data_IF_075940180733
#
_entry.id   IF_075940180733
#
_cell.length_a   1.000
_cell.length_b   1.000
_cell.length_c   1.000
_cell.angle_alpha   90.00
_cell.angle_beta   90.00
_cell.angle_gamma   90.00
#
_symmetry.space_group_name_H-M   'P 1'
#
loop_
_entity.id
_entity.type
_entity.pdbx_description
1 polymer ?
#
# COMPACT_ATOMS: atom_id res chain seq x y z
N UNK A 1 29.45 -25.48 33.09
CA UNK A 1 30.08 -24.11 33.03
C UNK A 1 28.88 -23.22 33.27
N UNK A 2 29.07 -22.19 33.95
CA UNK A 2 27.98 -21.18 33.98
C UNK A 2 28.69 -20.54 32.85
N UNK A 3 27.74 -20.24 31.50
CA UNK A 3 27.52 -19.26 31.06
C UNK A 3 27.51 -17.49 31.67
N UNK A 4 28.34 -16.84 32.03
CA UNK A 4 28.50 -15.69 32.85
C UNK A 4 27.37 -15.29 32.57
N UNK A 5 26.42 -14.96 33.92
CA UNK A 5 24.77 -14.59 33.57
C UNK A 5 25.03 -13.46 32.82
N UNK A 6 25.38 -12.79 32.78
CA UNK A 6 25.66 -11.37 31.23
C UNK A 6 25.98 -11.63 30.22
N UNK A 7 26.68 -12.95 30.01
CA UNK A 7 27.10 -13.31 28.45
C UNK A 7 25.61 -13.91 27.80
N UNK A 8 24.89 -14.71 28.52
CA UNK A 8 23.64 -15.51 28.23
C UNK A 8 22.34 -14.44 28.07
N UNK A 9 21.96 -13.41 29.19
CA UNK A 9 21.03 -12.05 29.51
C UNK A 9 21.29 -11.59 27.85
N UNK A 10 22.87 -11.37 27.80
CA UNK A 10 23.01 -10.24 26.29
C UNK A 10 22.44 -10.81 25.09
N UNK A 11 22.83 -12.05 25.02
CA UNK A 11 22.66 -13.29 23.61
C UNK A 11 21.21 -12.99 23.91
N UNK A 12 19.97 -13.38 24.76
CA UNK A 12 19.31 -13.84 25.18
C UNK A 12 18.01 -12.50 24.36
N UNK A 13 18.69 -11.23 24.87
CA UNK A 13 18.09 -9.77 24.48
C UNK A 13 18.52 -9.36 23.11
N UNK A 14 19.85 -9.72 22.68
CA UNK A 14 20.27 -9.00 21.95
C UNK A 14 19.78 -9.41 20.45
N UNK A 15 19.39 -10.91 19.72
CA UNK A 15 19.22 -11.86 18.83
C UNK A 15 18.07 -10.86 18.77
N UNK A 16 16.92 -11.29 19.46
CA UNK A 16 15.30 -11.11 19.56
C UNK A 16 15.19 -9.56 18.84
N UNK A 17 16.44 -8.18 19.30
CA UNK A 17 16.26 -6.93 18.63
C UNK A 17 16.66 -7.13 17.42
N UNK A 18 17.98 -7.73 17.50
CA UNK A 18 18.64 -7.24 15.31
C UNK A 18 17.40 -8.16 14.69
N UNK A 19 16.12 -8.99 15.33
CA UNK A 19 15.68 -9.89 14.12
C UNK A 19 14.80 -9.09 14.17
N UNK A 20 13.98 -8.40 15.56
CA UNK A 20 13.28 -7.46 15.19
C UNK A 20 13.44 -5.73 14.69
N UNK A 21 14.93 -5.64 14.10
CA UNK A 21 15.30 -4.50 13.69
C UNK A 21 15.17 -4.87 11.96
N UNK A 22 15.94 -6.41 11.36
CA UNK A 22 15.89 -7.11 10.59
C UNK A 22 14.43 -7.06 9.69
N UNK A 23 13.71 -7.92 10.55
CA UNK A 23 11.99 -7.89 9.90
C UNK A 23 10.94 -6.58 9.54
N UNK A 24 11.62 -5.60 10.77
CA UNK A 24 11.15 -4.06 10.44
C UNK A 24 11.55 -3.45 9.23
N UNK A 25 12.80 -3.51 9.07
CA UNK A 25 13.64 -3.55 7.90
C UNK A 25 12.84 -3.81 6.40
N UNK A 26 12.76 -5.06 6.20
CA UNK A 26 12.38 -5.74 5.54
C UNK A 26 10.65 -5.94 5.48
N UNK A 27 9.61 -5.16 5.92
CA UNK A 27 8.88 -5.04 6.04
C UNK A 27 8.32 -3.57 5.90
N UNK A 28 9.22 -2.42 6.12
CA UNK A 28 9.46 -1.42 5.19
C UNK A 28 9.77 -1.29 3.98
N UNK A 29 10.10 -2.33 3.58
CA UNK A 29 11.32 -2.61 1.97
C UNK A 29 9.69 -2.38 1.26
N UNK A 30 8.99 -3.97 1.93
CA UNK A 30 7.83 -4.77 1.20
C UNK A 30 6.85 -3.18 0.83
N UNK A 31 6.47 -2.52 2.02
CA UNK A 31 5.30 -1.18 2.12
C UNK A 31 5.82 -0.62 1.18
N UNK A 32 7.07 -0.16 0.87
CA UNK A 32 7.13 0.82 -0.35
C UNK A 32 7.20 0.11 -1.80
N UNK A 33 7.85 -1.13 -1.69
CA UNK A 33 7.58 -1.73 -2.98
C UNK A 33 6.10 -1.90 -3.39
N UNK A 34 5.31 -2.73 -2.62
CA UNK A 34 3.75 -2.71 -2.73
C UNK A 34 2.70 -1.31 -2.65
N UNK A 35 3.46 -0.06 -2.27
CA UNK A 35 2.34 0.93 -1.93
C UNK A 35 1.97 1.06 -3.10
N UNK A 36 2.11 0.98 -4.39
CA UNK A 36 1.04 1.29 -5.47
C UNK A 36 -0.54 0.27 -5.19
N UNK A 37 -0.30 -0.33 -4.21
CA UNK A 37 -1.62 -1.23 -3.82
C UNK A 37 -2.47 -0.29 -2.66
N UNK A 38 -2.18 0.37 -2.05
CA UNK A 38 -2.14 1.32 -1.78
C UNK A 38 -3.05 2.38 -2.36
N UNK A 39 -3.01 2.91 -3.24
CA UNK A 39 -3.54 3.71 -4.04
C UNK A 39 -4.35 3.09 -4.94
N UNK A 40 -4.84 2.01 -5.67
CA UNK A 40 -5.09 1.18 -6.26
C UNK A 40 -6.66 0.64 -5.24
N UNK A 41 -6.44 0.39 -4.15
CA UNK A 41 -7.39 -0.22 -2.99
C UNK A 41 -8.35 1.37 -2.26
N UNK A 42 -7.64 2.22 -2.83
CA UNK A 42 -8.21 3.49 -2.48
C UNK A 42 -9.66 3.92 -3.71
N UNK A 43 -8.89 3.59 -4.79
CA UNK A 43 -9.82 3.80 -5.97
C UNK A 43 -11.10 3.08 -5.90
N UNK A 44 -10.67 1.31 -5.65
CA UNK A 44 -11.63 0.48 -5.43
C UNK A 44 -13.01 1.21 -4.53
N UNK A 45 -12.45 1.48 -3.05
CA UNK A 45 -12.94 2.02 -2.27
C UNK A 45 -13.70 3.26 -2.78
N UNK A 46 -13.49 4.58 -3.50
CA UNK A 46 -14.01 5.26 -4.23
C UNK A 46 -15.37 4.54 -5.18
N UNK A 47 -14.84 3.96 -6.00
CA UNK A 47 -15.85 2.88 -6.77
C UNK A 47 -16.53 2.46 -6.44
N UNK A 48 -16.78 1.84 -4.97
CA UNK A 48 -17.96 1.35 -4.53
C UNK A 48 -18.56 2.05 -3.98
N UNK A 49 -18.28 3.64 -3.46
CA UNK A 49 -19.27 4.52 -2.79
C UNK A 49 -19.62 5.37 -4.31
N UNK A 50 -18.80 5.30 -5.02
CA UNK A 50 -19.59 6.41 -6.43
C UNK A 50 -21.03 5.15 -6.67
N UNK A 51 -20.36 3.81 -7.15
CA UNK A 51 -21.99 3.41 -7.69
C UNK A 51 -22.95 2.79 -6.57
N UNK A 52 -22.69 3.64 -5.34
CA UNK A 52 -23.83 3.56 -4.39
C UNK A 52 -24.62 5.16 -4.79
N UNK A 53 -24.08 5.60 -5.25
CA UNK A 53 -24.71 7.44 -4.81
C UNK A 53 -25.27 7.89 -6.45
N UNK A 54 -24.41 7.17 -7.58
CA UNK A 54 -24.61 7.70 -8.68
C UNK A 54 -24.86 6.88 -9.61
N UNK A 55 -25.96 6.64 -10.74
CA UNK A 55 -26.69 5.75 -11.54
C UNK A 55 -25.47 5.24 -12.64
N UNK A 56 -24.97 6.33 -13.70
CA UNK A 56 -24.28 6.47 -14.46
C UNK A 56 -23.16 7.45 -14.56
N UNK A 57 -21.84 7.77 -14.42
CA UNK A 57 -20.38 8.07 -14.57
C UNK A 57 -20.14 8.12 -15.95
N UNK A 58 -19.65 8.87 -16.59
CA UNK A 58 -18.85 9.27 -17.31
C UNK A 58 -17.35 9.13 -16.94
N UNK A 59 -16.25 8.40 -18.34
CA UNK A 59 -14.91 8.30 -17.68
C UNK A 59 -14.13 8.23 -18.96
N UNK A 60 -13.03 8.37 -19.42
CA UNK A 60 -12.06 8.06 -20.51
C UNK A 60 -11.90 6.48 -20.14
N UNK A 61 -11.80 5.79 -21.27
CA UNK A 61 -11.27 4.41 -21.43
C UNK A 61 -10.15 3.85 -21.13
N UNK A 62 -8.75 5.16 -21.01
CA UNK A 62 -7.77 5.04 -20.22
C UNK A 62 -8.55 4.47 -18.59
N UNK A 63 -9.11 4.94 -17.90
CA UNK A 63 -9.93 4.20 -16.74
C UNK A 63 -10.15 2.59 -16.60
N UNK A 64 -10.17 2.08 -17.89
CA UNK A 64 -11.53 0.95 -17.98
C UNK A 64 -9.68 0.13 -18.42
N UNK A 65 -8.93 0.08 -19.05
CA UNK A 65 -7.56 -0.54 -19.91
C UNK A 65 -6.42 -0.19 -18.27
N UNK A 66 -6.82 0.88 -17.14
CA UNK A 66 -5.81 0.82 -16.15
C UNK A 66 -6.31 -0.46 -15.22
N UNK A 67 -7.43 -0.13 -15.23
CA UNK A 67 -8.29 -1.16 -14.65
C UNK A 67 -8.13 -2.93 -14.80
N UNK A 68 -7.91 -3.34 -15.91
CA UNK A 68 -7.72 -4.40 -16.77
C UNK A 68 -5.88 -4.66 -16.04
N UNK A 69 -4.74 -3.98 -16.37
CA UNK A 69 -3.67 -3.86 -15.66
C UNK A 69 -3.59 -4.16 -14.50
N UNK A 70 -4.26 -3.60 -13.77
CA UNK A 70 -3.94 -3.46 -12.19
C UNK A 70 -4.59 -5.24 -11.64
N UNK A 71 -4.93 -5.63 -12.52
CA UNK A 71 -4.89 -7.14 -11.84
C UNK A 71 -3.41 -8.31 -11.88
N UNK A 72 -2.19 -7.60 -12.83
CA UNK A 72 -1.16 -8.34 -12.74
C UNK A 72 -0.41 -7.13 -11.73
N UNK A 73 -0.78 -6.22 -11.83
CA UNK A 73 0.52 -5.18 -10.60
C UNK A 73 0.14 -6.18 -9.27
N UNK A 74 -1.22 -5.92 -8.47
CA UNK A 74 -1.44 -6.29 -7.54
C UNK A 74 -0.92 -7.86 -7.03
N UNK A 75 -1.16 -8.71 -8.32
CA UNK A 75 -1.00 -9.75 -8.37
C UNK A 75 0.60 -10.78 -7.86
N UNK A 76 1.44 -9.66 -8.73
CA UNK A 76 3.12 -9.64 -8.36
C UNK A 76 3.07 -8.95 -7.24
N UNK A 77 2.34 -8.08 -6.66
CA UNK A 77 2.66 -7.28 -5.17
C UNK A 77 2.24 -8.15 -4.10
N UNK A 78 0.52 -8.88 -4.02
CA UNK A 78 0.56 -9.68 -3.13
C UNK A 78 1.47 -11.09 -2.73
N UNK A 79 2.11 -11.13 -3.77
CA UNK A 79 3.33 -12.40 -3.50
C UNK A 79 3.99 -11.96 -2.49
N UNK A 80 5.00 -10.70 -2.27
CA UNK A 80 5.09 -10.07 -1.98
C UNK A 80 5.55 -9.98 -0.34
N UNK A 81 3.70 -9.50 -0.27
CA UNK A 81 2.93 -9.24 0.96
C UNK A 81 2.91 -10.73 1.95
N UNK A 82 2.10 -11.59 1.00
CA UNK A 82 1.90 -12.77 1.83
C UNK A 82 3.15 -13.51 1.93
N UNK A 83 4.29 -13.35 1.31
CA UNK A 83 5.44 -14.34 1.98
C UNK A 83 5.91 -13.52 2.91
N UNK A 84 6.40 -12.04 2.75
CA UNK A 84 6.27 -11.59 4.04
C UNK A 84 5.24 -11.37 6.05
N UNK A 85 4.29 -11.95 5.39
CA UNK A 85 3.41 -12.12 6.48
C UNK A 85 3.84 -13.52 6.47
N UNK A 86 3.57 -14.87 6.09
CA UNK A 86 4.33 -16.05 6.41
C UNK A 86 5.30 -15.72 7.01
N UNK A 87 6.82 -15.18 6.47
CA UNK A 87 8.06 -15.15 6.84
C UNK A 87 8.10 -14.78 8.54
N UNK A 88 7.29 -13.36 8.88
CA UNK A 88 6.83 -12.96 10.49
C UNK A 88 6.32 -14.02 11.31
N UNK A 89 5.33 -14.80 10.65
CA UNK A 89 4.63 -15.80 11.49
C UNK A 89 5.82 -16.52 11.87
N UNK A 90 6.36 -17.54 10.73
CA UNK A 90 7.50 -18.29 11.00
C UNK A 90 8.65 -17.84 12.04
N UNK A 91 8.81 -16.77 11.66
CA UNK A 91 9.83 -16.62 12.92
C UNK A 91 9.24 -16.08 14.38
N UNK A 92 8.26 -15.56 13.91
CA UNK A 92 7.56 -15.40 15.74
C UNK A 92 7.59 -16.67 16.45
N UNK A 93 6.62 -17.54 15.25
CA UNK A 93 6.72 -19.20 16.11
C UNK A 93 7.92 -19.86 16.73
N UNK A 94 9.26 -19.70 15.79
CA UNK A 94 10.66 -19.94 16.32
C UNK A 94 10.99 -19.44 17.57
N UNK A 95 10.99 -18.17 17.50
CA UNK A 95 10.84 -17.31 18.48
C UNK A 95 10.65 -17.63 19.66
N UNK A 96 8.93 -18.40 19.75
CA UNK A 96 8.19 -18.77 20.91
C UNK A 96 8.66 -20.14 21.22
N UNK A 97 9.13 -21.15 20.41
CA UNK A 97 9.47 -22.39 20.86
C UNK A 97 10.87 -22.56 21.26
N UNK A 98 11.43 -21.24 20.72
CA UNK A 98 13.24 -21.28 21.68
C UNK A 98 12.41 -20.72 23.07
N UNK A 99 12.36 -20.24 23.33
CA UNK A 99 11.64 -19.42 24.65
C UNK A 99 10.51 -20.73 25.17
N UNK A 100 9.93 -21.57 25.13
CA UNK A 100 9.15 -22.94 25.19
C UNK A 100 10.48 -23.96 25.97
N UNK A 101 11.74 -23.91 25.21
CA UNK A 101 12.57 -24.76 25.54
C UNK A 101 13.82 -24.37 26.80
N UNK A 102 13.69 -22.74 26.77
CA UNK A 102 14.73 -22.37 28.15
C UNK A 102 13.83 -21.99 29.46
N UNK A 103 12.80 -22.40 29.36
CA UNK A 103 11.67 -22.90 30.63
C UNK A 103 12.35 -23.65 31.50
N UNK A 104 13.40 -24.05 31.64
CA UNK A 104 14.26 -24.88 32.48
C UNK A 104 14.57 -24.01 34.16
N UNK A 105 14.73 -22.44 33.76
CA UNK A 105 15.58 -21.82 34.71
C UNK A 105 14.37 -20.66 34.77
N UNK A 106 14.12 -20.53 36.24
CA UNK A 106 13.42 -19.81 37.04
C UNK A 106 13.55 -18.77 37.33
N UNK A 107 14.77 -18.34 37.13
CA UNK A 107 15.10 -16.92 38.13
C UNK A 107 15.15 -15.65 36.81
N UNK A 108 15.21 -15.64 35.69
CA UNK A 108 14.75 -14.73 35.23
C UNK A 108 13.62 -15.09 34.00
N UNK A 109 12.36 -15.69 34.29
CA UNK A 109 11.95 -16.59 33.71
C UNK A 109 11.02 -15.17 32.71
N UNK A 110 10.34 -14.82 33.72
CA UNK A 110 9.54 -13.78 33.67
C UNK A 110 9.25 -13.00 32.56
N UNK A 111 10.88 -11.73 33.28
CA UNK A 111 11.07 -10.74 32.23
C UNK A 111 11.21 -11.24 30.90
N UNK A 112 12.39 -12.55 30.06
CA UNK A 112 12.40 -12.91 28.95
C UNK A 112 10.86 -13.43 28.58
N UNK A 113 9.71 -13.95 29.04
CA UNK A 113 9.09 -14.34 28.21
C UNK A 113 8.11 -12.64 27.77
N UNK A 114 8.35 -11.84 28.86
CA UNK A 114 7.53 -10.40 28.12
C UNK A 114 8.26 -10.17 27.39
N UNK A 115 9.16 -9.35 27.33
CA UNK A 115 10.31 -9.17 25.95
C UNK A 115 10.00 -9.67 24.90
N UNK A 116 10.25 -11.39 24.73
CA UNK A 116 10.50 -11.97 23.71
C UNK A 116 8.99 -12.23 23.22
N UNK A 117 7.42 -11.89 24.16
CA UNK A 117 6.48 -12.13 23.55
C UNK A 117 6.36 -10.59 22.75
N UNK A 118 6.63 -9.61 23.44
CA UNK A 118 6.45 -8.50 23.24
C UNK A 118 6.98 -8.00 21.59
N UNK A 119 8.02 -8.44 21.47
CA UNK A 119 8.98 -8.26 20.69
C UNK A 119 8.25 -9.31 19.10
N UNK A 120 8.09 -10.64 19.28
CA UNK A 120 7.39 -11.11 18.11
C UNK A 120 5.84 -10.85 17.86
N UNK A 121 4.87 -10.63 18.93
CA UNK A 121 3.77 -10.01 18.54
C UNK A 121 3.50 -8.27 17.89
N UNK A 122 4.91 -7.63 18.32
CA UNK A 122 5.09 -6.27 17.42
C UNK A 122 5.94 -6.52 16.13
N UNK A 123 6.48 -7.56 16.06
CA UNK A 123 6.61 -7.75 14.47
C UNK A 123 5.57 -8.23 13.80
N UNK A 124 4.69 -9.16 13.90
CA UNK A 124 3.69 -10.00 13.47
C UNK A 124 2.54 -9.03 13.50
N UNK A 125 2.69 -7.97 14.36
CA UNK A 125 1.37 -6.60 14.42
C UNK A 125 1.53 -6.04 13.41
N UNK A 126 2.92 -5.43 12.81
CA UNK A 126 3.45 -4.43 11.82
C UNK A 126 3.63 -5.34 10.40
N UNK A 127 3.65 -6.90 10.62
CA UNK A 127 3.43 -7.06 8.95
C UNK A 127 1.92 -7.23 9.38
N UNK A 128 1.16 -7.67 9.75
CA UNK A 128 -0.41 -7.57 9.48
C UNK A 128 -1.12 -6.44 9.40
N UNK A 129 -0.70 -5.26 10.03
CA UNK A 129 -0.89 -3.76 9.90
C UNK A 129 -0.21 -3.39 8.27
N UNK A 130 0.51 -3.99 7.66
CA UNK A 130 1.23 -3.87 6.45
C UNK A 130 -0.01 -4.69 5.34
N UNK A 131 -0.30 -6.05 5.81
CA UNK A 131 -1.23 -6.57 5.14
C UNK A 131 -2.16 -6.25 4.99
N UNK A 132 -3.22 -5.50 5.73
CA UNK A 132 -4.29 -5.55 5.94
C UNK A 132 -4.47 -4.10 5.35
N UNK A 133 -3.15 -2.97 5.23
CA UNK A 133 -3.08 -1.95 4.76
C UNK A 133 -3.01 -1.74 2.58
N UNK A 134 -2.46 -2.21 2.41
CA UNK A 134 -1.62 -2.60 1.10
C UNK A 134 -2.24 -4.04 0.42
N UNK A 135 -2.71 -4.95 1.05
CA UNK A 135 -3.42 -6.16 0.39
C UNK A 135 -4.63 -5.82 -0.74
N UNK A 136 -4.64 -6.23 -2.14
CA UNK A 136 -5.79 -6.02 -2.40
C UNK A 136 -6.31 -7.18 -3.45
N UNK A 137 -7.34 -8.00 -2.57
CA UNK A 137 -8.00 -9.15 -3.05
C UNK A 137 -8.13 -9.16 -4.52
N UNK A 138 -8.14 -10.55 -5.54
CA UNK A 138 -8.93 -10.27 -6.25
C UNK A 138 -10.48 -10.39 -6.31
N UNK A 139 -11.08 -10.79 -4.89
CA UNK A 139 -12.83 -9.93 -5.16
C UNK A 139 -12.68 -9.02 -5.11
N UNK A 140 -11.78 -8.20 -4.35
CA UNK A 140 -11.84 -6.84 -4.66
C UNK A 140 -11.96 -6.09 -6.06
N UNK A 141 -10.75 -6.68 -7.26
CA UNK A 141 -10.79 -6.36 -8.24
C UNK A 141 -12.06 -6.42 -9.20
N UNK A 142 -12.71 -7.90 -9.59
CA UNK A 142 -13.97 -7.93 -9.86
C UNK A 142 -15.08 -7.38 -9.43
N UNK A 143 -15.16 -7.27 -7.92
CA UNK A 143 -16.46 -6.24 -7.64
C UNK A 143 -16.22 -4.90 -8.07
N UNK A 144 -14.94 -4.25 -8.51
CA UNK A 144 -14.39 -3.13 -8.81
C UNK A 144 -15.29 -2.95 -10.87
N UNK A 145 -14.75 -4.05 -11.64
CA UNK A 145 -14.85 -4.64 -12.73
C UNK A 145 -16.30 -4.50 -12.85
N UNK A 146 -17.30 -5.53 -12.23
CA UNK A 146 -18.79 -5.35 -12.11
C UNK A 146 -19.61 -4.11 -11.86
N UNK A 147 -18.95 -3.57 -11.08
CA UNK A 147 -19.25 -1.91 -10.42
C UNK A 147 -19.25 -0.78 -11.74
N UNK A 148 -18.15 -1.11 -12.58
CA UNK A 148 -17.55 0.20 -13.53
C UNK A 148 -18.57 -0.25 -15.09
N UNK A 149 -19.05 -1.53 -14.83
CA UNK A 149 -20.20 -1.95 -16.22
C UNK A 149 -20.75 -1.05 -16.64
N UNK A 150 -21.86 -0.10 -15.64
CA UNK A 150 -23.06 0.63 -15.83
C UNK A 150 -22.02 2.28 -16.32
N UNK A 151 -20.96 2.50 -16.27
CA UNK A 151 -20.06 3.83 -16.44
C UNK A 151 -20.18 3.94 -18.51
N UNK A 152 -20.09 5.07 -18.34
CA UNK A 152 -19.77 5.25 -20.13
C UNK A 152 -18.89 5.80 -20.59
N UNK A 153 -17.78 5.27 -21.10
CA UNK A 153 -16.60 5.04 -21.19
C UNK A 153 -16.68 5.84 -22.88
N UNK A 154 -15.87 6.74 -23.08
CA UNK A 154 -15.09 7.90 -24.23
C UNK A 154 -13.54 7.84 -24.22
N UNK A 155 -13.70 8.35 -25.44
CA UNK A 155 -11.41 8.97 -25.70
C UNK A 155 -11.75 10.04 -25.89
N UNK A 156 -12.82 10.82 -26.06
CA UNK A 156 -12.76 12.73 -26.55
C UNK A 156 -12.46 12.85 -25.29
N UNK A 157 -12.79 12.74 -24.09
CA UNK A 157 -12.28 14.02 -23.31
C UNK A 157 -11.69 12.87 -21.80
N UNK A 158 -10.76 13.54 -20.99
CA UNK A 158 -9.87 13.03 -19.78
C UNK A 158 -10.99 12.80 -18.37
N UNK A 159 -12.49 13.44 -18.44
CA UNK A 159 -12.59 13.69 -17.58
C UNK A 159 -12.86 13.96 -16.07
N UNK A 160 -11.71 15.14 -16.05
CA UNK A 160 -11.21 15.57 -15.49
C UNK A 160 -12.16 16.49 -14.78
N UNK A 161 -11.60 17.46 -13.48
CA UNK A 161 -12.94 18.63 -13.61
C UNK A 161 -12.88 19.56 -14.18
N UNK A 162 -11.73 19.54 -14.80
CA UNK A 162 -11.98 20.44 -16.13
C UNK A 162 -11.43 19.92 -17.01
N UNK A 163 -11.41 20.69 -18.45
CA UNK A 163 -10.44 19.89 -19.50
C UNK A 163 -9.28 21.10 -19.38
N UNK A 164 -8.20 20.33 -19.16
CA UNK A 164 -6.44 20.62 -19.17
C UNK A 164 -6.14 20.61 -20.97
N UNK A 165 -5.33 21.87 -20.93
CA UNK A 165 -4.40 22.44 -22.14
C UNK A 165 -2.89 21.77 -21.99
N UNK A 166 -2.77 21.61 -22.78
CA UNK A 166 -0.57 20.74 -22.52
C UNK A 166 -0.38 22.08 -22.66
N UNK A 167 0.74 22.64 -21.37
CA UNK A 167 1.35 23.49 -21.35
C UNK A 167 2.54 23.69 -20.97
N UNK A 168 3.48 22.41 -20.74
CA UNK A 168 4.56 22.07 -20.14
C UNK A 168 4.87 22.71 -18.62
N UNK A 169 4.09 23.05 -18.22
CA UNK A 169 4.47 23.92 -16.99
C UNK A 169 3.98 22.24 -15.73
N UNK A 170 5.36 22.00 -14.77
CA UNK A 170 5.22 21.45 -13.95
C UNK A 170 4.51 21.37 -12.70
N UNK A 171 3.10 20.93 -12.01
CA UNK A 171 2.42 21.14 -11.10
C UNK A 171 2.68 20.10 -10.21
N UNK A 172 1.98 20.73 -9.04
CA UNK A 172 2.41 19.90 -7.42
C UNK A 172 1.45 18.84 -8.04
N UNK A 173 1.66 18.38 -6.44
CA UNK A 173 1.74 16.67 -5.71
C UNK A 173 0.13 16.28 -5.17
N UNK A 174 -0.24 15.46 -5.76
CA UNK A 174 -1.62 14.42 -4.93
C UNK A 174 -1.35 14.14 -3.80
N UNK A 175 -2.01 14.52 -2.90
CA UNK A 175 -1.79 14.60 -1.69
C UNK A 175 -3.48 13.22 -1.17
N UNK A 176 -3.37 12.12 -1.53
CA UNK A 176 -4.22 11.04 -1.03
C UNK A 176 -4.32 11.23 0.42
N UNK A 177 -5.42 10.68 1.10
CA UNK A 177 -5.75 10.34 2.90
C UNK A 177 -6.54 9.49 2.05
N UNK A 178 -6.39 8.39 3.32
CA UNK A 178 -7.15 6.76 3.15
C UNK A 178 -8.16 6.23 3.89
N UNK A 179 -7.79 7.75 5.18
CA UNK A 179 -8.69 7.36 6.74
C UNK A 179 -8.46 8.48 7.35
N UNK A 180 -9.22 9.05 8.01
CA UNK A 180 -9.03 9.96 9.21
C UNK A 180 -8.13 9.48 9.94
N UNK A 181 -6.79 9.97 10.51
CA UNK A 181 -5.93 9.79 11.09
C UNK A 181 -5.02 8.92 10.37
N UNK A 182 -4.92 8.45 9.24
CA UNK A 182 -3.55 7.87 8.51
C UNK A 182 -2.60 8.67 8.17
N UNK A 183 -1.57 8.52 8.06
CA UNK A 183 -0.16 9.77 7.05
C UNK A 183 -0.71 10.12 6.06
N UNK A 184 -1.02 11.02 5.48
CA UNK A 184 -1.18 11.58 4.01
C UNK A 184 0.01 10.83 3.23
N UNK A 185 -0.48 10.23 2.05
CA UNK A 185 0.39 10.02 1.35
C UNK A 185 0.59 10.55 -0.16
N UNK A 186 1.94 11.26 -0.56
CA UNK A 186 2.22 12.04 -1.62
C UNK A 186 1.96 11.37 -2.88
N UNK A 187 1.26 11.51 -3.90
CA UNK A 187 1.15 10.22 -5.17
C UNK A 187 2.01 11.98 -5.90
N UNK A 188 2.41 11.63 -6.81
CA UNK A 188 3.36 12.80 -7.89
C UNK A 188 3.59 12.22 -9.19
N UNK A 189 3.72 13.02 -10.28
CA UNK A 189 4.23 12.85 -11.74
C UNK A 189 5.74 12.18 -11.00
N UNK A 190 6.39 13.01 -10.46
CA UNK A 190 7.87 11.91 -10.07
C UNK A 190 7.51 10.72 -9.49
N UNK A 191 7.05 10.87 -8.84
CA UNK A 191 6.40 9.22 -7.75
C UNK A 191 6.29 8.10 -9.08
N UNK A 192 5.31 8.53 -10.14
CA UNK A 192 4.82 7.80 -10.68
C UNK A 192 6.10 7.20 -11.82
N UNK A 193 6.90 8.79 -12.30
CA UNK A 193 8.06 8.36 -13.46
C UNK A 193 9.13 7.60 -12.46
N UNK A 194 9.49 7.52 -11.36
CA UNK A 194 10.39 6.72 -10.53
C UNK A 194 9.60 5.40 -10.09
N UNK A 195 8.78 4.75 -9.91
CA UNK A 195 8.09 3.86 -9.45
C UNK A 195 7.26 3.00 -10.54
N UNK A 196 6.30 3.27 -11.48
CA UNK A 196 5.31 3.08 -12.21
C UNK A 196 5.22 3.35 -13.43
N UNK A 197 6.42 3.92 -13.82
CA UNK A 197 6.74 4.59 -15.32
C UNK A 197 7.02 3.48 -15.96
N UNK A 198 6.57 2.17 -16.01
CA UNK A 198 6.83 1.24 -16.76
C UNK A 198 5.30 0.03 -16.45
N UNK A 199 4.43 0.90 -16.01
CA UNK A 199 3.14 0.42 -15.78
C UNK A 199 2.41 1.07 -16.59
N UNK A 200 2.75 1.92 -17.64
CA UNK A 200 1.85 2.58 -18.37
C UNK A 200 0.93 4.17 -17.83
N UNK A 201 0.72 4.70 -18.62
CA UNK A 201 0.15 6.13 -18.36
C UNK A 201 -1.62 5.91 -18.28
N UNK A 202 -2.17 4.83 -18.36
CA UNK A 202 -3.50 4.13 -17.90
C UNK A 202 -3.85 3.68 -16.42
N UNK A 203 -2.49 3.51 -15.56
CA UNK A 203 -2.34 3.38 -14.47
C UNK A 203 -2.45 4.57 -13.77
N UNK A 204 -1.47 5.89 -14.16
CA UNK A 204 -1.18 7.04 -13.75
C UNK A 204 -2.69 7.81 -13.68
N UNK A 205 -3.54 7.49 -15.12
CA UNK A 205 -5.00 8.03 -15.16
C UNK A 205 -5.95 7.15 -14.20
N UNK A 206 -5.73 6.03 -13.94
CA UNK A 206 -6.64 5.00 -13.24
C UNK A 206 -6.75 5.89 -11.81
N UNK A 207 -5.51 5.80 -11.43
CA UNK A 207 -4.79 6.24 -9.72
C UNK A 207 -5.55 7.98 -9.67
N UNK A 208 -5.01 8.73 -10.59
CA UNK A 208 -5.29 10.07 -10.39
C UNK A 208 -6.91 10.41 -10.42
N UNK A 209 -7.40 10.10 -11.14
CA UNK A 209 -8.81 9.90 -11.38
C UNK A 209 -9.80 9.70 -10.43
N UNK A 210 -9.54 7.86 -10.11
CA UNK A 210 -9.94 7.17 -9.52
C UNK A 210 -9.96 7.80 -7.82
N UNK A 211 -8.76 8.09 -7.62
CA UNK A 211 -8.87 9.34 -5.91
C UNK A 211 -9.88 10.44 -6.18
N UNK A 212 -9.96 11.23 -7.24
CA UNK A 212 -9.99 12.58 -7.10
C UNK A 212 -11.32 12.91 -6.83
N UNK A 213 -12.84 12.41 -6.47
CA UNK A 213 -13.83 12.56 -5.95
C UNK A 213 -14.45 13.42 -5.24
N UNK A 214 -14.10 14.83 -4.95
CA UNK A 214 -14.04 16.10 -4.07
C UNK A 214 -15.41 16.03 -3.59
N UNK A 215 -16.11 15.34 -3.13
CA UNK A 215 -17.63 15.03 -2.75
C UNK A 215 -17.25 13.75 -1.87
N UNK A 216 -16.32 13.00 -1.88
CA UNK A 216 -15.83 11.45 -0.79
C UNK A 216 -14.93 12.37 0.16
N UNK A 217 -15.53 12.43 1.42
CA UNK A 217 -14.56 13.01 2.37
C UNK A 217 -13.34 12.23 2.77
N UNK A 218 -12.15 12.72 2.97
CA UNK A 218 -10.80 12.23 3.31
C UNK A 218 -9.58 12.70 1.72
N UNK A 219 -9.68 13.83 1.42
CA UNK A 219 -9.02 14.48 0.34
C UNK A 219 -8.78 15.66 1.11
N UNK A 220 -7.33 15.79 1.24
CA UNK A 220 -7.06 17.08 1.28
C UNK A 220 -6.26 17.39 -0.08
N UNK A 221 -7.02 18.29 -0.49
CA UNK A 221 -6.72 19.08 -2.08
C UNK A 221 -5.79 20.65 -2.03
N UNK A 222 -4.28 20.02 -1.35
CA UNK A 222 -3.78 21.19 -1.20
C UNK A 222 -2.71 21.95 -2.81
N UNK A 223 -3.24 21.04 -4.13
CA UNK A 223 -2.95 21.38 -4.80
C UNK A 223 -3.59 20.97 -6.29
N UNK A 224 -4.20 21.70 -7.14
CA UNK A 224 -4.48 21.85 -8.33
C UNK A 224 -3.04 21.44 -8.79
N UNK A 225 -1.93 20.60 -9.53
CA UNK A 225 -3.03 20.26 -10.97
C UNK A 225 -1.98 18.41 -11.22
N UNK A 226 -2.38 18.10 -10.50
CA UNK A 226 -2.00 16.70 -10.84
C UNK A 226 -2.29 16.22 -12.29
N UNK A 227 -3.31 16.72 -12.86
CA UNK A 227 -4.27 16.63 -14.27
C UNK A 227 -3.55 16.87 -14.75
N UNK A 228 -3.23 18.45 -14.94
CA UNK A 228 -1.93 18.82 -16.01
C UNK A 228 -0.46 18.35 -16.13
N UNK A 229 0.18 17.98 -14.81
CA UNK A 229 1.23 16.72 -15.16
C UNK A 229 1.40 15.91 -16.44
N UNK A 230 -0.21 14.81 -15.77
CA UNK A 230 -0.82 13.86 -16.52
C UNK A 230 -0.96 14.25 -17.87
N UNK A 231 -1.87 15.36 -18.21
CA UNK A 231 -1.54 15.73 -19.76
C UNK A 231 -0.15 16.59 -20.33
N UNK A 232 -0.03 16.82 -20.04
CA UNK A 232 1.93 16.83 -20.44
C UNK A 232 2.91 15.93 -20.64
N UNK A 233 2.56 14.84 -19.86
CA UNK A 233 3.54 13.44 -19.95
C UNK A 233 2.60 12.87 -21.19
N UNK A 234 1.23 12.64 -21.17
CA UNK A 234 0.76 12.18 -21.50
C UNK A 234 0.60 12.21 -23.06
N UNK A 235 0.75 14.03 -23.81
CA UNK A 235 1.18 14.58 -25.22
C UNK A 235 2.39 13.97 -25.66
N UNK A 236 3.45 14.06 -24.28
CA UNK A 236 5.08 13.80 -25.09
C UNK A 236 5.05 12.57 -25.40
N UNK A 237 4.11 11.59 -24.73
CA UNK A 237 4.45 9.77 -25.56
C UNK A 237 3.61 9.55 -26.33
N UNK A 238 2.53 10.64 -26.94
CA UNK A 238 1.78 10.46 -27.99
C UNK A 238 2.75 10.98 -29.73
#
# INVERSE_FOLDING_TARGET
MPFNSFTSVFILTFIPILTFLAISGLNFFIWFKARTNYFIRNVFRRIKVLNKNLDILNCNFLFQKGLSKVGEITRKNNQYIIFNLIFCLVFSVSEFTIFWILFFDPENLFLFIFLLGMASFSKFLFAFLIFATIYVSKKMIKTAENRIEKWKFDNKSFHFDREYQPNGKKTKNLIAFVNPGQRAFLFSSEYFQKHLKNSGFEIFYFIIWGIHFPFLRNVKFESLDIYQDFVNLYKKAG
#
